data_IF_918714368786
#
_entry.id   IF_918714368786
#
_cell.length_a   1.000
_cell.length_b   1.000
_cell.length_c   1.000
_cell.angle_alpha   90.00
_cell.angle_beta   90.00
_cell.angle_gamma   90.00
#
_symmetry.space_group_name_H-M   'P 1'
#
loop_
_entity.id
_entity.type
_entity.pdbx_description
1 polymer ?
#
# COMPACT_ATOMS: atom_id res chain seq x y z
N UNK A 1 6.88 9.54 -1.50
CA UNK A 1 6.91 8.14 -2.02
C UNK A 1 6.03 7.76 -0.64
N UNK A 2 6.94 7.89 0.68
CA UNK A 2 6.76 7.68 1.58
C UNK A 2 5.34 8.33 2.63
N UNK A 3 5.70 9.09 2.26
CA UNK A 3 3.89 10.16 2.75
C UNK A 3 2.49 9.65 2.28
N UNK A 4 2.80 9.92 1.05
CA UNK A 4 1.34 9.24 -0.19
C UNK A 4 1.05 8.06 0.87
N UNK A 5 2.35 7.10 0.33
CA UNK A 5 1.88 5.83 0.92
C UNK A 5 1.22 5.61 2.43
N UNK A 6 1.57 5.81 3.19
CA UNK A 6 1.35 6.01 5.05
C UNK A 6 -0.30 6.95 4.72
N UNK A 7 -0.60 7.87 3.62
CA UNK A 7 -1.61 8.43 3.57
C UNK A 7 -2.67 7.26 2.90
N UNK A 8 -2.29 6.70 2.03
CA UNK A 8 -3.38 5.19 1.51
C UNK A 8 -3.28 4.23 2.45
N UNK A 9 -2.06 3.62 3.08
CA UNK A 9 -2.50 3.20 3.81
C UNK A 9 -3.09 3.63 5.14
N UNK A 10 -3.19 4.55 5.77
CA UNK A 10 -4.59 5.05 7.09
C UNK A 10 -5.74 4.95 6.28
N UNK A 11 -6.14 5.49 4.81
CA UNK A 11 -7.63 5.27 4.43
C UNK A 11 -7.84 4.44 4.32
N UNK A 12 -7.41 3.21 3.93
CA UNK A 12 -7.76 1.46 3.99
C UNK A 12 -7.92 1.27 4.86
N UNK A 13 -6.93 1.51 5.53
CA UNK A 13 -6.75 1.18 7.79
C UNK A 13 -8.93 1.82 8.25
N UNK A 14 -8.88 2.66 7.90
CA UNK A 14 -9.92 3.70 8.24
C UNK A 14 -11.46 2.87 7.73
N UNK A 15 -11.34 2.54 6.75
CA UNK A 15 -12.45 1.80 5.64
C UNK A 15 -12.66 0.75 6.67
N UNK A 16 -10.65 -0.12 6.28
CA UNK A 16 -11.38 -1.50 7.31
C UNK A 16 -12.07 -1.11 8.66
N UNK A 17 -11.50 -0.25 9.37
CA UNK A 17 -11.88 -0.40 10.86
C UNK A 17 -13.32 -0.34 11.29
N UNK A 18 -14.15 0.79 9.76
CA UNK A 18 -15.44 1.46 10.04
C UNK A 18 -16.37 0.12 9.27
N UNK A 19 -15.91 -0.03 8.19
CA UNK A 19 -16.78 -1.12 7.30
C UNK A 19 -17.10 -2.54 7.41
N UNK A 20 -15.74 -3.21 8.15
CA UNK A 20 -15.54 -4.45 8.36
C UNK A 20 -16.77 -5.05 9.46
N UNK A 21 -16.79 -6.35 9.94
CA UNK A 21 -17.80 -6.72 10.99
C UNK A 21 -16.92 -7.30 11.63
N UNK A 22 -16.73 -6.61 12.92
CA UNK A 22 -15.89 -7.40 14.11
C UNK A 22 -15.77 -8.31 14.46
N UNK A 23 -15.87 -9.55 13.22
CA UNK A 23 -16.16 -10.83 13.84
C UNK A 23 -14.30 -11.63 13.07
N UNK A 24 -14.17 -12.61 13.63
CA UNK A 24 -13.22 -13.40 13.02
C UNK A 24 -12.77 -13.02 11.82
N UNK A 25 -13.52 -13.18 10.78
CA UNK A 25 -13.61 -13.36 9.08
C UNK A 25 -13.06 -11.67 9.25
N UNK A 26 -13.56 -10.47 10.06
CA UNK A 26 -13.31 -9.11 9.63
C UNK A 26 -11.76 -8.99 9.81
N UNK A 27 -10.99 -9.52 11.11
CA UNK A 27 -9.77 -9.92 11.88
C UNK A 27 -9.01 -10.18 10.47
N UNK A 28 -9.37 -11.44 10.06
CA UNK A 28 -8.40 -12.35 9.16
C UNK A 28 -8.49 -11.42 7.80
N UNK A 29 -9.37 -10.68 7.09
CA UNK A 29 -9.62 -9.60 5.98
C UNK A 29 -8.60 -8.56 6.56
N UNK A 30 -8.89 -8.02 7.49
CA UNK A 30 -7.70 -6.80 8.05
C UNK A 30 -6.22 -7.00 8.04
N UNK A 31 -5.81 -8.29 8.57
CA UNK A 31 -4.86 -8.98 8.43
C UNK A 31 -3.83 -9.09 6.84
N UNK A 32 -5.07 -9.90 6.44
CA UNK A 32 -4.84 -9.94 4.97
C UNK A 32 -4.66 -8.89 3.50
N UNK A 33 -5.11 -7.86 3.93
CA UNK A 33 -5.11 -6.82 3.21
C UNK A 33 -4.03 -6.11 3.75
N UNK A 34 -3.51 -5.88 4.97
CA UNK A 34 -2.89 -5.01 5.59
C UNK A 34 -1.29 -5.68 4.69
N UNK A 35 -1.36 -6.73 4.87
CA UNK A 35 0.26 -7.82 4.49
C UNK A 35 0.42 -7.41 2.62
N UNK A 36 -1.22 -7.75 1.87
CA UNK A 36 -1.06 -7.12 0.68
C UNK A 36 -0.21 -6.10 0.24
N UNK A 37 -1.06 -5.42 1.19
CA UNK A 37 -0.47 -3.54 1.02
C UNK A 37 0.59 -3.34 1.24
N UNK A 38 1.33 -3.75 2.09
CA UNK A 38 3.30 -3.86 2.45
C UNK A 38 3.66 -4.68 1.07
N UNK A 39 3.17 -5.55 0.93
CA UNK A 39 3.75 -6.14 -0.11
C UNK A 39 4.02 -6.00 -1.23
N UNK A 40 2.82 -4.94 -1.69
CA UNK A 40 2.64 -4.13 -2.64
C UNK A 40 3.37 -2.88 -2.65
N UNK A 41 3.76 -2.56 -1.88
CA UNK A 41 4.79 -1.55 -1.52
C UNK A 41 5.80 -1.91 -2.14
N UNK A 42 6.25 -3.21 -1.33
CA UNK A 42 7.96 -3.97 -1.36
C UNK A 42 8.15 -4.19 -3.01
N UNK A 43 6.91 -4.66 -3.53
CA UNK A 43 7.02 -5.23 -4.61
C UNK A 43 7.41 -4.10 -5.83
N UNK A 44 6.14 -2.56 -5.85
CA UNK A 44 5.95 -2.09 -6.81
C UNK A 44 6.83 -0.73 -6.51
N UNK A 45 7.41 -1.18 -5.43
CA UNK A 45 8.57 0.52 -4.85
C UNK A 45 9.84 0.16 -6.18
N UNK A 46 10.62 -0.77 -5.94
CA UNK A 46 11.63 -0.89 -6.60
C UNK A 46 11.03 -0.66 -8.51
N UNK A 47 9.90 -1.42 -8.97
CA UNK A 47 9.48 -1.12 -10.37
C UNK A 47 9.59 0.34 -10.64
N UNK A 48 8.69 1.29 -9.95
CA UNK A 48 8.25 2.41 -10.43
C UNK A 48 9.65 3.24 -9.86
N UNK A 49 10.87 2.95 -8.78
CA UNK A 49 11.75 3.49 -9.19
C UNK A 49 12.45 2.96 -10.31
N UNK A 50 12.86 2.06 -10.74
CA UNK A 50 13.59 1.21 -11.88
C UNK A 50 12.76 1.41 -12.97
N UNK A 51 11.61 1.82 -13.04
CA UNK A 51 11.02 2.89 -14.12
C UNK A 51 11.35 4.32 -14.25
N UNK A 52 11.35 5.11 -13.33
CA UNK A 52 11.78 6.11 -13.34
C UNK A 52 12.92 6.50 -13.38
N UNK A 53 14.63 5.73 -13.06
CA UNK A 53 15.79 5.88 -13.77
C UNK A 53 15.74 5.43 -15.39
N UNK A 54 14.83 5.03 -16.00
CA UNK A 54 14.83 4.14 -16.95
C UNK A 54 14.28 6.06 -18.05
N UNK A 55 13.83 7.14 -17.21
CA UNK A 55 13.35 7.91 -18.08
C UNK A 55 14.54 9.07 -18.72
N UNK A 56 14.67 8.58 -19.80
CA UNK A 56 15.94 9.28 -20.62
C UNK A 56 15.95 10.52 -20.93
N UNK A 57 14.47 11.54 -20.16
CA UNK A 57 14.75 12.59 -20.27
C UNK A 57 14.72 13.82 -19.07
N UNK A 58 15.21 13.17 -17.75
CA UNK A 58 15.51 14.19 -17.18
C UNK A 58 17.22 14.15 -16.56
N UNK A 59 17.58 15.62 -17.22
CA UNK A 59 18.80 16.20 -17.23
C UNK A 59 19.12 15.85 -15.30
N UNK A 60 20.24 15.37 -14.82
CA UNK A 60 20.74 15.30 -13.75
C UNK A 60 20.85 16.60 -12.96
#
# INVERSE_FOLDING_TARGET
MTALFALLYAVIFVIGVWFLPSSLVGLFLMIGITLLMVLFQYGISPLIIGWMYRIDWIPY
#
